data_IF_778177425871
#
_entry.id   IF_778177425871
#
_cell.length_a   1.000
_cell.length_b   1.000
_cell.length_c   1.000
_cell.angle_alpha   90.00
_cell.angle_beta   90.00
_cell.angle_gamma   90.00
#
_symmetry.space_group_name_H-M   'P 1'
#
loop_
_entity.id
_entity.type
_entity.pdbx_description
1 polymer ?
#
# COMPACT_ATOMS: atom_id res chain seq x y z
N UNK A 1 36.26 11.61 12.15
CA UNK A 1 34.66 11.23 11.53
C UNK A 1 35.19 9.63 11.50
N UNK A 2 35.89 8.93 10.81
CA UNK A 2 35.97 7.55 9.92
C UNK A 2 36.28 6.74 11.53
N UNK A 3 36.68 7.08 12.23
CA UNK A 3 37.42 5.68 13.41
C UNK A 3 35.85 5.85 14.56
N UNK A 4 36.09 7.29 15.37
CA UNK A 4 34.98 7.72 16.41
C UNK A 4 34.06 7.08 15.68
N UNK A 5 32.95 7.09 15.23
CA UNK A 5 31.63 6.75 15.00
C UNK A 5 31.56 5.30 14.46
N UNK A 6 32.82 4.56 14.02
CA UNK A 6 33.25 3.01 13.67
C UNK A 6 33.14 2.76 15.29
N UNK A 7 34.41 2.61 15.77
CA UNK A 7 34.67 2.44 17.26
C UNK A 7 32.77 2.34 18.10
N UNK A 8 32.96 1.08 18.92
CA UNK A 8 31.60 0.50 19.15
C UNK A 8 31.41 1.50 20.79
N UNK A 9 32.68 1.93 21.54
CA UNK A 9 32.60 3.29 22.64
C UNK A 9 32.56 4.55 22.47
N UNK A 10 32.71 4.82 21.12
CA UNK A 10 33.03 6.30 20.54
C UNK A 10 34.38 6.52 20.51
N UNK A 11 34.55 7.85 20.36
CA UNK A 11 36.23 8.08 20.29
C UNK A 11 36.85 8.09 20.84
N UNK A 12 36.71 8.00 22.43
CA UNK A 12 37.70 7.38 23.47
C UNK A 12 38.75 6.20 23.54
N UNK A 13 37.80 5.19 22.60
CA UNK A 13 38.28 4.11 22.80
C UNK A 13 39.63 3.86 21.19
N UNK A 14 39.75 5.37 20.54
CA UNK A 14 40.53 5.27 19.90
C UNK A 14 41.83 6.20 20.23
N UNK A 15 41.64 6.37 21.16
CA UNK A 15 42.67 7.56 21.88
C UNK A 15 43.47 6.79 23.29
N UNK A 16 44.35 8.09 23.72
CA UNK A 16 45.22 7.55 24.51
C UNK A 16 44.50 7.75 25.83
N UNK A 17 44.67 7.34 26.60
CA UNK A 17 44.27 7.23 28.02
C UNK A 17 44.43 8.72 28.62
N UNK A 18 43.23 9.40 29.11
CA UNK A 18 43.73 10.38 30.25
C UNK A 18 43.68 10.82 31.20
N UNK A 19 44.14 9.23 31.72
CA UNK A 19 44.96 9.55 32.95
C UNK A 19 45.78 10.17 33.47
N UNK A 20 46.17 11.24 34.13
CA UNK A 20 47.16 11.70 34.23
C UNK A 20 47.36 13.64 33.57
N UNK A 21 46.72 13.24 32.22
CA UNK A 21 46.41 14.63 31.66
C UNK A 21 46.23 16.00 32.25
N UNK A 22 46.45 17.12 31.89
CA UNK A 22 46.06 18.53 32.39
C UNK A 22 44.79 18.47 32.03
N UNK A 23 44.15 18.45 31.01
CA UNK A 23 42.67 17.86 30.85
C UNK A 23 41.67 16.78 30.87
N UNK A 24 42.26 16.18 32.30
CA UNK A 24 42.02 14.73 32.26
C UNK A 24 40.11 15.18 32.34
N UNK A 25 39.46 15.93 33.45
CA UNK A 25 37.92 15.48 33.38
C UNK A 25 37.53 16.41 32.05
N UNK A 26 37.83 17.35 31.31
CA UNK A 26 37.18 17.56 30.08
C UNK A 26 37.65 16.77 29.03
N UNK A 27 38.53 15.90 28.89
CA UNK A 27 38.53 14.55 28.05
C UNK A 27 37.60 13.59 28.44
N UNK A 28 37.42 13.18 29.78
CA UNK A 28 36.31 12.69 29.98
C UNK A 28 35.05 13.01 30.06
N UNK A 29 34.54 14.09 29.61
CA UNK A 29 33.04 14.69 29.91
C UNK A 29 32.86 15.04 28.21
N UNK A 30 34.06 14.98 27.81
CA UNK A 30 33.56 15.07 26.32
C UNK A 30 34.02 13.44 25.32
N UNK A 31 34.44 12.21 25.96
CA UNK A 31 34.30 10.82 25.61
C UNK A 31 33.01 10.54 25.81
N UNK A 32 32.06 11.01 26.88
CA UNK A 32 30.98 10.52 27.68
C UNK A 32 29.78 11.10 26.53
N UNK A 33 30.32 12.52 26.76
CA UNK A 33 29.28 13.62 25.43
C UNK A 33 28.99 12.69 24.07
N UNK A 34 30.18 12.58 23.44
CA UNK A 34 30.26 12.06 22.20
C UNK A 34 29.74 10.79 21.66
N UNK A 35 29.81 9.72 22.95
CA UNK A 35 28.86 8.46 22.84
C UNK A 35 27.88 8.59 23.26
N UNK A 36 27.07 9.17 24.29
CA UNK A 36 25.92 9.40 24.33
C UNK A 36 24.90 10.23 23.36
N UNK A 37 25.73 10.92 22.56
CA UNK A 37 24.90 11.91 21.83
C UNK A 37 24.67 11.36 19.92
N UNK A 38 26.51 10.73 19.84
CA UNK A 38 26.57 10.94 18.36
C UNK A 38 26.62 8.79 18.47
N UNK A 39 26.87 8.01 19.59
CA UNK A 39 26.71 6.93 19.36
C UNK A 39 25.15 6.25 19.72
N UNK A 40 24.46 6.75 20.89
CA UNK A 40 23.33 6.16 21.37
C UNK A 40 22.23 6.52 20.17
N UNK A 41 22.35 8.21 20.58
CA UNK A 41 20.92 8.99 19.92
C UNK A 41 20.62 8.51 18.74
N UNK A 42 21.85 9.19 17.90
CA UNK A 42 21.84 8.98 16.49
C UNK A 42 22.02 8.18 15.62
N UNK A 43 22.70 6.82 16.19
CA UNK A 43 22.45 5.49 15.90
C UNK A 43 20.55 5.01 16.07
N UNK A 44 20.00 5.42 17.65
CA UNK A 44 18.75 4.68 17.57
C UNK A 44 17.88 5.45 16.58
N UNK A 45 17.95 7.00 16.41
CA UNK A 45 17.19 7.39 15.51
C UNK A 45 17.57 6.71 13.99
N UNK A 46 18.68 6.51 13.40
CA UNK A 46 18.18 6.23 11.96
C UNK A 46 18.45 4.93 11.91
N UNK A 47 18.44 3.98 13.13
CA UNK A 47 17.28 2.95 13.09
C UNK A 47 16.17 2.95 13.49
N UNK A 48 15.39 3.70 14.33
CA UNK A 48 14.00 3.92 14.40
C UNK A 48 13.73 4.37 12.71
N UNK A 49 13.85 5.00 12.36
CA UNK A 49 13.71 5.36 11.15
C UNK A 49 13.11 4.77 9.78
N UNK A 50 14.59 3.65 9.92
CA UNK A 50 14.41 2.10 9.01
C UNK A 50 13.06 1.22 9.83
N UNK A 51 12.87 1.43 10.91
CA UNK A 51 11.64 0.54 11.19
C UNK A 51 10.02 0.96 11.21
N UNK A 52 10.67 2.84 11.08
CA UNK A 52 9.15 3.10 11.17
C UNK A 52 8.60 3.18 9.82
N UNK A 53 9.79 3.30 8.75
CA UNK A 53 9.06 2.74 7.31
C UNK A 53 8.42 1.51 6.61
N UNK A 54 9.22 0.58 7.94
CA UNK A 54 8.93 -1.06 7.33
C UNK A 54 7.83 -0.90 8.06
N UNK A 55 7.32 -0.45 9.06
CA UNK A 55 6.00 -0.47 9.64
C UNK A 55 5.29 0.56 8.92
N UNK A 56 5.16 1.61 7.86
CA UNK A 56 4.54 2.15 7.06
C UNK A 56 3.91 0.97 5.82
N UNK A 57 5.32 0.68 5.63
CA UNK A 57 4.89 -0.94 4.37
C UNK A 57 4.30 -1.44 4.54
N UNK A 58 4.31 -1.99 5.75
CA UNK A 58 2.98 -3.32 5.87
C UNK A 58 2.17 -2.75 6.48
N UNK A 59 1.74 -1.40 6.86
CA UNK A 59 0.64 -1.15 7.31
C UNK A 59 -0.28 -0.42 5.81
N UNK A 60 0.55 -0.54 4.82
CA UNK A 60 0.27 -0.10 3.71
C UNK A 60 -0.46 -1.25 2.80
N UNK A 61 0.35 -2.41 2.60
CA UNK A 61 0.01 -3.54 2.34
C UNK A 61 -1.42 -4.73 3.51
N UNK A 62 -1.21 -3.95 4.33
CA UNK A 62 -2.64 -4.47 4.94
C UNK A 62 -3.92 -3.82 4.67
N UNK A 63 -3.45 -2.22 4.49
CA UNK A 63 -4.67 -1.60 4.00
C UNK A 63 -5.36 -2.11 2.72
N UNK A 64 -4.69 -2.13 1.95
CA UNK A 64 -4.72 -2.82 0.39
C UNK A 64 -5.26 -4.48 0.60
N UNK A 65 -5.11 -4.76 1.07
CA UNK A 65 -5.53 -6.47 1.22
C UNK A 65 -7.16 -6.09 1.94
N UNK A 66 -7.31 -5.49 2.97
CA UNK A 66 -8.26 -5.46 3.32
C UNK A 66 -9.31 -5.12 2.99
N UNK A 67 -9.06 -3.97 2.34
CA UNK A 67 -9.73 -2.93 1.13
C UNK A 67 -10.51 -4.37 -0.08
N UNK A 68 -9.37 -5.06 -0.63
CA UNK A 68 -9.92 -6.30 -1.61
C UNK A 68 -10.47 -7.63 -0.95
N UNK A 69 -10.58 -7.55 0.34
CA UNK A 69 -11.30 -8.64 1.14
C UNK A 69 -12.52 -8.07 1.52
N UNK A 70 -13.21 -6.75 1.62
CA UNK A 70 -14.16 -6.10 2.29
C UNK A 70 -14.78 -5.71 1.50
N UNK A 71 -14.43 -4.81 -0.05
CA UNK A 71 -15.31 -4.37 -0.88
C UNK A 71 -15.15 -4.80 -2.43
N UNK A 72 -16.09 -4.62 -3.23
CA UNK A 72 -15.76 -5.32 -3.95
C UNK A 72 -15.04 -3.75 -5.08
N UNK A 73 -13.49 -3.96 -6.17
CA UNK A 73 -13.16 -3.07 -6.79
C UNK A 73 -13.87 -2.20 -7.21
N UNK A 74 -14.88 -2.99 -8.42
CA UNK A 74 -15.66 -2.19 -9.29
C UNK A 74 -16.63 -1.45 -8.84
N UNK A 75 -17.86 -1.90 -8.23
CA UNK A 75 -18.95 -0.80 -7.25
C UNK A 75 -18.66 -1.19 -6.25
N UNK A 76 -17.77 -0.68 -5.28
CA UNK A 76 -17.57 -0.39 -3.92
C UNK A 76 -18.92 -0.52 -2.98
N UNK A 77 -19.46 -1.57 -3.22
CA UNK A 77 -20.21 -2.60 -2.10
C UNK A 77 -19.68 -3.34 -1.34
N UNK A 78 -19.23 -3.38 0.08
CA UNK A 78 -18.83 -4.21 1.15
C UNK A 78 -19.68 -5.80 0.85
N UNK A 79 -18.81 -6.21 1.24
CA UNK A 79 -18.61 -7.91 1.56
C UNK A 79 -20.06 -8.44 2.51
N UNK A 80 -20.24 -7.39 3.56
CA UNK A 80 -21.61 -7.48 4.36
C UNK A 80 -22.54 -7.48 3.28
N UNK A 81 -23.02 -7.22 2.27
CA UNK A 81 -24.33 -7.50 1.27
C UNK A 81 -24.59 -8.33 0.66
N UNK A 82 -23.51 -9.00 0.26
CA UNK A 82 -23.25 -9.91 -0.81
C UNK A 82 -23.35 -11.32 0.15
N UNK A 83 -22.77 -11.34 1.35
CA UNK A 83 -22.63 -12.64 2.00
C UNK A 83 -24.05 -12.83 2.97
N UNK A 84 -25.01 -12.36 2.34
CA UNK A 84 -26.51 -12.80 3.07
C UNK A 84 -26.63 -14.06 2.16
N UNK A 85 -25.63 -14.29 1.15
CA UNK A 85 -25.65 -15.63 0.54
C UNK A 85 -24.54 -16.26 0.60
N UNK A 86 -24.21 -17.74 1.07
CA UNK A 86 -23.43 -18.48 1.02
C UNK A 86 -22.39 -18.16 -0.16
N UNK A 87 -20.90 -17.61 0.42
CA UNK A 87 -20.17 -17.35 -1.13
C UNK A 87 -20.45 -16.41 -2.05
N UNK A 88 -21.30 -15.53 -1.49
CA UNK A 88 -21.84 -14.42 -2.01
C UNK A 88 -20.80 -13.47 -2.57
N UNK A 89 -20.18 -12.82 -1.94
CA UNK A 89 -18.62 -11.99 -2.56
C UNK A 89 -17.77 -12.53 -3.42
N UNK A 90 -17.58 -13.81 -3.04
CA UNK A 90 -16.64 -14.64 -3.49
C UNK A 90 -16.93 -14.92 -5.17
N UNK A 91 -18.57 -15.29 -5.35
CA UNK A 91 -19.19 -14.93 -6.76
C UNK A 91 -19.10 -13.49 -7.51
N UNK A 92 -19.25 -12.72 -6.41
CA UNK A 92 -19.47 -11.51 -7.06
C UNK A 92 -18.11 -11.26 -7.56
N UNK A 93 -17.43 -11.50 -6.95
CA UNK A 93 -15.60 -10.99 -7.30
C UNK A 93 -15.05 -11.86 -8.60
N UNK A 94 -15.57 -13.21 -8.42
CA UNK A 94 -14.90 -13.99 -9.82
C UNK A 94 -15.87 -14.09 -10.70
N UNK A 95 -17.31 -14.19 -10.61
CA UNK A 95 -18.22 -14.49 -11.93
C UNK A 95 -18.64 -12.85 -12.51
N UNK A 96 -18.85 -11.85 -11.28
CA UNK A 96 -20.58 -11.14 -11.92
C UNK A 96 -19.13 -10.17 -12.04
N UNK A 97 -18.09 -9.21 -11.25
CA UNK A 97 -17.14 -7.97 -11.53
C UNK A 97 -15.95 -8.34 -11.59
N UNK A 98 -15.64 -9.75 -12.13
CA UNK A 98 -13.98 -10.23 -12.48
C UNK A 98 -13.29 -9.12 -13.04
N UNK A 99 -12.51 -8.76 -12.33
CA UNK A 99 -11.33 -7.22 -13.03
C UNK A 99 -10.51 -7.74 -14.67
N UNK A 100 -10.48 -9.19 -14.72
CA UNK A 100 -9.88 -9.70 -15.87
C UNK A 100 -10.61 -9.63 -16.92
N UNK A 101 -11.98 -9.94 -16.82
CA UNK A 101 -13.16 -10.14 -17.47
C UNK A 101 -13.47 -8.29 -18.37
N UNK A 102 -13.19 -7.60 -17.42
CA UNK A 102 -13.48 -6.18 -17.77
C UNK A 102 -12.47 -5.59 -19.13
N UNK A 103 -10.91 -6.37 -18.42
CA UNK A 103 -10.02 -6.19 -19.39
C UNK A 103 -10.31 -6.85 -20.90
N UNK A 104 -10.32 -8.16 -20.50
CA UNK A 104 -10.78 -9.04 -21.94
C UNK A 104 -12.01 -8.59 -22.99
N UNK A 105 -12.91 -7.80 -22.42
CA UNK A 105 -13.79 -7.01 -22.69
C UNK A 105 -13.49 -5.90 -23.62
N UNK A 106 -12.50 -4.95 -23.08
CA UNK A 106 -11.78 -3.88 -23.73
C UNK A 106 -11.02 -4.52 -25.13
N UNK A 107 -10.54 -5.44 -25.03
CA UNK A 107 -9.31 -6.02 -25.75
C UNK A 107 -10.10 -6.71 -26.68
N UNK A 108 -11.57 -7.37 -26.44
CA UNK A 108 -12.29 -7.85 -27.40
C UNK A 108 -12.92 -6.56 -28.48
N UNK A 109 -13.42 -5.40 -27.56
CA UNK A 109 -14.04 -4.75 -28.67
C UNK A 109 -13.02 -4.09 -29.73
N UNK A 110 -11.72 -3.56 -29.11
CA UNK A 110 -10.44 -3.35 -29.76
C UNK A 110 -10.10 -3.82 -31.33
N UNK A 111 -10.37 -5.33 -30.94
CA UNK A 111 -9.60 -6.22 -32.34
C UNK A 111 -11.25 -6.64 -33.13
N UNK A 112 -12.33 -6.21 -32.53
CA UNK A 112 -13.38 -6.71 -33.19
C UNK A 112 -14.25 -5.58 -34.52
N UNK A 113 -14.70 -5.43 -35.68
CA UNK A 113 -14.87 -4.69 -36.53
C UNK A 113 -16.06 -3.84 -35.83
N UNK A 114 -15.59 -2.92 -36.01
CA UNK A 114 -16.88 -1.21 -35.53
C UNK A 114 -18.27 -2.02 -36.26
N UNK A 115 -18.50 -2.06 -37.14
CA UNK A 115 -20.12 -2.62 -38.25
C UNK A 115 -20.48 -3.76 -37.39
N UNK A 116 -19.85 -4.26 -37.17
CA UNK A 116 -19.84 -6.00 -36.15
C UNK A 116 -20.30 -5.65 -34.72
N UNK A 117 -20.70 -4.61 -33.82
CA UNK A 117 -20.89 -4.45 -32.75
C UNK A 117 -22.33 -4.61 -32.65
N UNK A 118 -22.62 -5.27 -31.60
CA UNK A 118 -24.02 -5.05 -31.09
C UNK A 118 -24.35 -3.70 -30.59
N UNK A 119 -24.92 -3.52 -30.24
CA UNK A 119 -25.72 -2.02 -29.60
C UNK A 119 -25.41 -2.05 -28.29
N UNK A 120 -25.05 -3.09 -27.57
CA UNK A 120 -24.61 -2.74 -26.08
C UNK A 120 -22.72 -2.48 -26.17
N UNK A 121 -22.19 -3.34 -26.88
CA UNK A 121 -21.49 -3.05 -27.61
C UNK A 121 -20.89 -1.42 -28.43
N UNK A 122 -21.43 -0.99 -29.09
CA UNK A 122 -21.43 0.35 -29.57
C UNK A 122 -21.25 1.15 -28.53
N UNK A 123 -22.78 1.18 -27.65
CA UNK A 123 -22.83 2.33 -26.61
C UNK A 123 -21.28 2.23 -25.89
N UNK A 124 -20.68 1.16 -25.67
CA UNK A 124 -19.38 0.88 -24.23
C UNK A 124 -18.64 1.50 -25.40
N UNK A 125 -18.48 1.38 -25.88
CA UNK A 125 -17.40 1.96 -27.55
C UNK A 125 -17.51 3.23 -27.40
N UNK A 126 -18.43 3.96 -27.61
CA UNK A 126 -19.12 5.22 -27.31
C UNK A 126 -18.33 6.30 -26.19
N UNK A 127 -18.32 5.50 -25.44
CA UNK A 127 -17.95 5.76 -24.07
C UNK A 127 -16.76 5.55 -23.86
N UNK A 128 -16.13 5.03 -24.19
CA UNK A 128 -14.89 4.99 -24.44
C UNK A 128 -13.60 5.89 -25.17
N UNK A 129 -14.05 5.95 -26.51
CA UNK A 129 -13.71 6.84 -27.03
C UNK A 129 -14.02 8.44 -26.55
N UNK A 130 -15.02 8.56 -26.02
CA UNK A 130 -15.50 10.13 -25.11
C UNK A 130 -14.35 9.75 -24.27
N UNK A 131 -13.89 9.11 -23.58
CA UNK A 131 -13.37 8.86 -22.31
C UNK A 131 -14.15 9.39 -21.09
N UNK A 132 -15.51 8.94 -21.29
CA UNK A 132 -16.70 8.52 -20.11
C UNK A 132 -16.81 7.25 -19.26
N UNK A 133 -16.70 6.94 -18.54
CA UNK A 133 -16.45 5.88 -17.71
C UNK A 133 -17.62 5.20 -17.00
N UNK A 134 -18.94 6.03 -17.44
CA UNK A 134 -20.25 5.80 -16.89
C UNK A 134 -20.94 4.37 -16.92
N UNK A 135 -20.74 3.81 -17.69
CA UNK A 135 -20.89 2.58 -18.12
C UNK A 135 -20.50 1.41 -16.91
N UNK A 136 -19.16 1.79 -16.10
CA UNK A 136 -19.29 1.18 -14.94
C UNK A 136 -20.13 1.08 -13.31
N UNK A 137 -20.37 -0.01 -12.64
CA UNK A 137 -21.64 0.13 -11.85
C UNK A 137 -21.19 0.63 -10.63
N UNK A 138 -20.68 1.86 -10.32
CA UNK A 138 -20.18 2.26 -9.58
C UNK A 138 -21.66 2.33 -8.13
N UNK A 139 -21.44 1.59 -7.06
CA UNK A 139 -22.58 2.37 -5.94
C UNK A 139 -24.03 1.26 -6.12
N UNK A 140 -23.64 0.24 -7.50
CA UNK A 140 -24.88 -0.46 -7.42
C UNK A 140 -24.16 -1.84 -8.33
N UNK A 141 -25.25 -3.02 -8.59
CA UNK A 141 -25.23 -4.36 -8.96
C UNK A 141 -26.17 -4.85 -9.69
N UNK A 142 -26.07 -5.74 -10.54
CA UNK A 142 -27.09 -6.39 -10.81
C UNK A 142 -28.34 -7.15 -9.89
N UNK A 143 -27.57 -7.77 -8.69
CA UNK A 143 -28.53 -8.33 -7.51
C UNK A 143 -29.39 -7.14 -6.83
N UNK A 144 -28.87 -5.98 -6.51
CA UNK A 144 -29.08 -4.95 -5.92
C UNK A 144 -30.37 -4.31 -6.59
N UNK A 145 -30.01 -4.28 -8.14
CA UNK A 145 -30.87 -3.51 -8.84
C UNK A 145 -32.10 -4.34 -8.99
N UNK A 146 -32.18 -5.44 -8.93
CA UNK A 146 -33.50 -6.61 -9.05
C UNK A 146 -33.72 -7.17 -8.05
N UNK A 147 -33.75 -6.72 -6.51
CA UNK A 147 -33.52 -7.10 -5.39
C UNK A 147 -35.03 -7.67 -4.60
N UNK A 148 -36.41 -7.18 -5.56
CA UNK A 148 -37.17 -7.07 -5.29
C UNK A 148 -38.11 -8.06 -5.92
N UNK A 149 -37.57 -8.54 -7.42
CA UNK A 149 -37.81 -9.35 -8.59
C UNK A 149 -37.53 -11.01 -8.72
N UNK A 150 -35.98 -10.15 -7.39
CA UNK A 150 -35.18 -11.76 -7.64
C UNK A 150 -35.41 -12.62 -6.16
N UNK A 151 -36.13 -12.30 -5.30
CA UNK A 151 -36.33 -12.08 -4.00
C UNK A 151 -37.02 -13.84 -3.95
#
# INVERSE_FOLDING_TARGET
MYVGVRAGGGIGDELEDPAGDAFELYRILFDITFFFFVIVILLAIIQGLIIDAFGELRDQEQQVNEDMATKCFICVIGNDYFDRTPHGFETHTLQEHNLANYLFFLMYLINKDETEHTGQESFVWKLYQERCWDFFPIGDCFRKQYEDQLG
#
